data_IF_756145308508
#
_entry.id   IF_756145308508
#
_cell.length_a   1.000
_cell.length_b   1.000
_cell.length_c   1.000
_cell.angle_alpha   90.00
_cell.angle_beta   90.00
_cell.angle_gamma   90.00
#
_symmetry.space_group_name_H-M   'P 1'
#
loop_
_entity.id
_entity.type
_entity.pdbx_description
1 polymer ?
#
# COMPACT_ATOMS: atom_id res chain seq x y z
N UNK A 1 17.53 20.81 -10.38
CA UNK A 1 16.55 20.11 -10.03
C UNK A 1 16.90 19.19 -8.37
N UNK A 2 15.72 18.57 -8.25
CA UNK A 2 15.62 18.30 -6.88
C UNK A 2 15.10 17.01 -7.41
N UNK A 3 15.02 15.78 -6.37
CA UNK A 3 14.05 14.96 -6.55
C UNK A 3 13.20 14.21 -5.75
N UNK A 4 13.48 15.00 -4.24
CA UNK A 4 12.93 14.34 -3.86
C UNK A 4 11.62 15.69 -2.41
N UNK A 5 11.82 16.53 -3.90
CA UNK A 5 11.29 17.71 -3.54
C UNK A 5 9.75 17.70 -2.86
N UNK A 6 8.68 17.45 -3.09
CA UNK A 6 7.48 17.01 -2.83
C UNK A 6 6.78 16.19 -1.85
N UNK A 7 7.27 16.22 -0.86
CA UNK A 7 7.21 15.40 0.30
C UNK A 7 4.90 15.70 0.89
N UNK A 8 4.34 16.50 0.62
CA UNK A 8 3.44 17.26 0.52
C UNK A 8 2.33 16.45 0.43
N UNK A 9 1.81 15.08 -0.33
CA UNK A 9 0.89 14.59 -0.61
C UNK A 9 1.14 13.48 -0.61
N UNK A 10 -0.17 12.26 -0.75
CA UNK A 10 -0.29 11.31 -0.14
C UNK A 10 -0.84 10.70 -1.38
N UNK A 11 -0.75 9.46 -1.43
CA UNK A 11 -1.17 8.34 -2.60
C UNK A 11 -2.75 7.65 -1.85
N UNK A 12 -3.54 7.18 -2.95
CA UNK A 12 -4.66 6.55 -2.55
C UNK A 12 -4.49 5.20 -3.19
N UNK A 13 -4.45 3.77 -2.40
CA UNK A 13 -4.73 2.97 -2.96
C UNK A 13 -5.84 1.72 -2.87
N UNK A 14 -5.59 0.90 -3.98
CA UNK A 14 -7.29 -0.40 -3.42
C UNK A 14 -6.46 -1.47 -4.62
N UNK A 15 -6.41 -2.74 -3.71
CA UNK A 15 -5.71 -3.85 -3.87
C UNK A 15 -6.50 -4.63 -2.88
N UNK A 16 -6.74 -6.32 -4.09
CA UNK A 16 -7.20 -7.15 -3.69
C UNK A 16 -5.99 -8.18 -3.13
N UNK A 17 -6.31 -8.77 -1.64
CA UNK A 17 -4.78 -9.59 -1.39
C UNK A 17 -4.81 -10.81 -2.19
N UNK A 18 -3.99 -11.64 -1.89
CA UNK A 18 -3.91 -13.17 -2.35
C UNK A 18 -5.14 -13.57 -1.51
N UNK A 19 -5.44 -14.90 -2.58
CA UNK A 19 -6.53 -16.34 -2.04
C UNK A 19 -5.34 -17.09 -1.28
N UNK A 20 -6.07 -16.87 0.09
CA UNK A 20 -5.44 -18.00 0.74
C UNK A 20 -6.63 -18.52 1.94
N UNK A 21 -6.67 -19.79 2.01
CA UNK A 21 -7.94 -19.82 2.98
C UNK A 21 -9.03 -20.17 2.37
N UNK A 22 -8.86 -20.64 1.32
CA UNK A 22 -9.86 -20.08 0.08
C UNK A 22 -10.60 -18.58 -0.13
N UNK A 23 -10.16 -18.09 0.63
CA UNK A 23 -10.97 -16.14 1.08
C UNK A 23 -9.69 -15.36 0.65
N UNK A 24 -9.97 -14.37 -0.18
CA UNK A 24 -9.05 -12.92 0.10
C UNK A 24 -10.01 -11.42 0.47
N UNK A 25 -8.83 -10.43 0.55
CA UNK A 25 -9.64 -9.42 1.12
C UNK A 25 -9.13 -8.12 0.23
N UNK A 26 -10.07 -7.50 0.86
CA UNK A 26 -9.82 -6.13 -0.20
C UNK A 26 -9.21 -5.14 0.61
N UNK A 27 -8.26 -4.37 0.34
CA UNK A 27 -7.19 -3.21 1.18
C UNK A 27 -7.36 -1.76 0.13
N UNK A 28 -8.29 -1.11 0.76
CA UNK A 28 -7.92 0.52 0.17
C UNK A 28 -7.85 1.81 1.32
N UNK A 29 -7.63 2.68 1.24
CA UNK A 29 -6.89 3.96 1.72
C UNK A 29 -5.93 4.69 1.38
N UNK A 30 -5.40 5.68 1.86
CA UNK A 30 -4.11 6.83 1.82
C UNK A 30 -3.01 6.19 2.37
N UNK A 31 -1.82 6.51 1.92
CA UNK A 31 -0.21 6.67 2.47
C UNK A 31 -0.58 7.99 3.43
N UNK A 32 0.56 7.89 4.21
CA UNK A 32 1.06 9.58 4.91
C UNK A 32 1.89 10.03 4.08
N UNK A 33 2.05 11.32 4.48
CA UNK A 33 2.88 12.17 3.47
C UNK A 33 4.20 11.35 3.56
N UNK A 34 4.93 12.06 2.45
CA UNK A 34 5.84 11.31 1.59
C UNK A 34 7.08 11.75 3.07
N UNK A 35 8.14 10.45 3.14
CA UNK A 35 9.25 10.53 3.91
C UNK A 35 10.63 10.02 3.19
N UNK A 36 11.68 10.85 2.98
CA UNK A 36 13.29 11.19 2.18
C UNK A 36 13.58 9.56 2.21
N UNK A 37 14.02 9.59 1.05
CA UNK A 37 14.51 8.34 0.80
C UNK A 37 15.54 8.33 -0.15
N UNK A 38 17.04 8.76 0.24
CA UNK A 38 17.95 9.21 -0.60
C UNK A 38 17.74 10.15 -1.90
N UNK A 39 17.75 10.17 -2.98
CA UNK A 39 16.99 10.95 -3.71
C UNK A 39 15.43 10.73 -4.21
N UNK A 40 14.76 10.06 -3.89
CA UNK A 40 13.44 9.83 -3.73
C UNK A 40 13.08 9.85 -2.64
N UNK A 41 11.73 9.42 -2.91
CA UNK A 41 11.06 9.59 -1.29
C UNK A 41 10.09 7.87 -1.25
N UNK A 42 9.61 7.53 -0.28
CA UNK A 42 8.64 6.37 0.18
C UNK A 42 7.70 6.71 0.86
N UNK A 43 6.59 6.16 1.19
CA UNK A 43 5.60 6.43 2.35
C UNK A 43 4.86 5.64 2.88
N UNK A 44 5.01 5.74 4.31
CA UNK A 44 4.11 5.05 5.07
C UNK A 44 2.67 4.65 4.95
N UNK A 45 2.33 3.39 4.76
CA UNK A 45 0.63 3.06 5.45
C UNK A 45 0.17 2.26 6.05
N UNK A 46 -0.68 2.14 6.60
CA UNK A 46 -1.12 1.12 7.83
C UNK A 46 -2.75 1.01 7.54
N UNK A 47 -3.49 0.17 7.68
CA UNK A 47 -4.92 0.14 7.86
C UNK A 47 -5.33 -1.59 8.34
N UNK A 48 -6.60 -1.74 8.01
CA UNK A 48 -7.56 -3.10 8.18
C UNK A 48 -7.92 -3.30 6.84
N UNK A 49 -8.10 -4.22 6.55
CA UNK A 49 -8.55 -5.22 4.93
C UNK A 49 -10.31 -5.32 5.29
N UNK A 50 -10.99 -5.75 4.17
CA UNK A 50 -12.14 -5.72 4.53
C UNK A 50 -12.22 -6.66 5.81
N UNK A 51 -13.68 -6.90 6.03
CA UNK A 51 -14.44 -7.83 6.75
C UNK A 51 -14.73 -8.88 6.23
N UNK A 52 -14.71 -10.03 6.42
CA UNK A 52 -14.87 -11.17 6.06
C UNK A 52 -16.26 -11.88 6.88
N UNK A 53 -17.42 -11.46 6.30
CA UNK A 53 -18.74 -11.57 6.83
C UNK A 53 -18.59 -13.39 7.61
N UNK A 54 -18.17 -14.00 6.75
CA UNK A 54 -18.40 -15.82 6.54
C UNK A 54 -17.36 -16.37 8.06
N UNK A 55 -16.43 -15.60 7.72
CA UNK A 55 -15.49 -16.10 9.10
C UNK A 55 -15.13 -15.09 10.41
N UNK A 56 -15.70 -14.14 9.93
CA UNK A 56 -16.05 -13.02 11.00
C UNK A 56 -14.45 -12.76 11.24
N UNK A 57 -13.42 -11.93 10.51
CA UNK A 57 -12.34 -11.97 10.51
C UNK A 57 -11.70 -10.98 9.58
N UNK A 58 -10.70 -9.78 9.58
CA UNK A 58 -10.23 -8.93 8.81
C UNK A 58 -8.43 -8.96 9.33
N UNK A 59 -7.65 -8.14 8.44
CA UNK A 59 -6.04 -8.29 9.44
C UNK A 59 -5.78 -7.09 9.03
N UNK A 60 -4.61 -6.66 10.21
CA UNK A 60 -4.20 -5.58 9.64
C UNK A 60 -2.96 -5.40 8.98
N UNK A 61 -2.59 -4.56 8.29
CA UNK A 61 -1.33 -4.40 7.08
C UNK A 61 -0.76 -3.27 7.64
N UNK A 62 0.24 -3.08 8.16
CA UNK A 62 1.46 -2.01 7.70
C UNK A 62 2.83 -1.58 6.95
N UNK A 63 3.05 -1.15 6.61
CA UNK A 63 4.29 -1.06 5.59
C UNK A 63 4.50 0.42 4.79
N UNK A 64 5.81 0.01 4.44
CA UNK A 64 6.85 1.64 3.82
C UNK A 64 6.92 0.85 2.38
N UNK A 65 6.28 2.05 1.23
CA UNK A 65 6.56 1.59 -0.05
C UNK A 65 7.78 1.78 -0.57
N UNK A 66 8.08 0.95 -1.70
CA UNK A 66 9.25 1.59 -2.44
C UNK A 66 9.32 2.95 -3.17
N UNK A 67 10.78 3.23 -3.78
CA UNK A 67 10.72 4.45 -4.34
C UNK A 67 9.80 5.24 -4.88
N UNK A 68 9.81 5.90 -5.57
CA UNK A 68 8.46 6.73 -6.59
C UNK A 68 9.13 5.91 -8.12
N UNK A 69 7.95 5.58 -9.03
CA UNK A 69 8.12 5.23 -10.36
C UNK A 69 7.58 6.23 -10.90
N UNK A 70 8.27 7.10 -11.79
CA UNK A 70 7.72 8.62 -12.25
C UNK A 70 6.90 7.62 -13.96
N UNK A 71 6.12 8.15 -14.04
CA UNK A 71 5.26 8.48 -15.25
C UNK A 71 5.60 9.50 -16.62
N UNK A 72 5.02 9.07 -17.71
CA UNK A 72 5.67 9.75 -18.75
C UNK A 72 5.24 11.23 -18.56
N UNK A 73 3.82 11.58 -17.63
CA UNK A 73 2.98 12.39 -17.64
C UNK A 73 3.53 13.48 -16.31
N UNK A 74 4.83 12.95 -15.48
CA UNK A 74 5.32 13.56 -14.71
C UNK A 74 4.58 13.53 -13.24
N UNK A 75 3.58 12.29 -12.75
CA UNK A 75 3.15 11.80 -12.01
C UNK A 75 3.93 10.70 -11.55
N UNK A 76 3.28 10.05 -10.42
CA UNK A 76 4.42 9.05 -9.98
C UNK A 76 3.49 8.09 -8.90
N UNK A 77 4.10 6.99 -8.87
CA UNK A 77 3.47 5.91 -7.81
C UNK A 77 4.45 4.92 -7.59
N UNK A 78 3.96 4.44 -6.22
CA UNK A 78 4.77 3.91 -5.72
C UNK A 78 4.73 2.42 -5.36
N UNK A 79 5.16 1.03 -5.09
CA UNK A 79 4.92 0.05 -4.89
C UNK A 79 4.80 -0.89 -3.68
N UNK A 80 3.33 -1.29 -3.33
CA UNK A 80 3.43 -1.82 -2.33
C UNK A 80 3.16 -3.52 -2.03
N UNK A 81 4.04 -4.00 -1.18
CA UNK A 81 4.53 -5.33 -1.19
C UNK A 81 4.32 -5.25 0.43
N UNK A 82 3.84 -6.93 0.54
CA UNK A 82 3.94 -7.41 1.67
C UNK A 82 2.67 -8.03 2.03
N UNK A 83 2.91 -8.70 3.48
CA UNK A 83 1.74 -9.61 4.06
C UNK A 83 0.88 -8.38 5.11
N UNK A 84 -0.02 -9.26 5.47
CA UNK A 84 -0.90 -8.56 6.29
C UNK A 84 -0.55 -9.63 7.35
N UNK A 85 -1.37 -8.73 8.78
CA UNK A 85 -0.98 -9.66 10.03
C UNK A 85 -1.60 -11.00 9.82
N UNK A 86 -1.53 -12.14 10.71
CA UNK A 86 -2.07 -13.07 10.87
C UNK A 86 -3.28 -13.26 11.51
N UNK A 87 -4.08 -13.82 11.11
CA UNK A 87 -5.56 -13.92 11.82
C UNK A 87 -5.86 -15.09 11.44
N UNK A 88 -6.78 -16.02 12.51
CA UNK A 88 -7.50 -17.31 12.36
C UNK A 88 -6.13 -17.89 11.67
N UNK A 89 -5.19 -18.11 11.86
CA UNK A 89 -3.88 -19.08 11.40
C UNK A 89 -3.46 -18.91 9.90
N UNK A 90 -3.75 -17.79 9.10
CA UNK A 90 -3.39 -17.60 7.99
C UNK A 90 -3.41 -15.91 7.65
N UNK A 91 -2.30 -15.55 7.03
CA UNK A 91 -2.32 -13.98 6.24
C UNK A 91 -2.63 -14.29 5.12
N UNK A 92 -2.25 -13.24 4.75
CA UNK A 92 -2.26 -12.98 3.07
C UNK A 92 -1.38 -12.21 2.28
N UNK A 93 -0.79 -12.19 1.27
CA UNK A 93 0.23 -11.36 0.40
C UNK A 93 -0.46 -10.26 -0.24
N UNK A 94 0.30 -9.55 -1.00
CA UNK A 94 -0.45 -8.38 -1.60
C UNK A 94 1.02 -7.80 -2.37
N UNK A 95 0.33 -7.30 -3.24
CA UNK A 95 1.46 -6.48 -4.47
C UNK A 95 0.89 -5.76 -5.05
N UNK A 96 1.29 -4.46 -5.80
CA UNK A 96 0.44 -3.67 -6.39
C UNK A 96 0.75 -2.32 -6.67
N UNK A 97 0.84 -1.14 -7.41
CA UNK A 97 1.06 0.13 -6.95
C UNK A 97 0.20 1.06 -6.75
N UNK A 98 0.05 2.48 -6.31
CA UNK A 98 -0.82 2.94 -5.30
C UNK A 98 -1.58 3.70 -6.59
N UNK A 99 -2.28 4.84 -6.74
CA UNK A 99 -2.58 5.91 -7.74
C UNK A 99 -1.74 6.63 -7.96
N UNK A 100 -2.11 7.30 -9.38
CA UNK A 100 -0.49 8.45 -9.34
C UNK A 100 -1.20 9.71 -8.85
N UNK A 101 0.23 10.55 -8.30
CA UNK A 101 -0.05 11.69 -7.73
C UNK A 101 1.18 12.78 -8.51
N UNK A 102 1.02 13.85 -8.32
CA UNK A 102 2.04 14.41 -8.62
C UNK A 102 2.95 15.07 -7.58
#
# INVERSE_FOLDING_TARGET
VYLRTDLNHIHGFSFVTSVNDQHSHTMAGETSLGVAYGVSHVHCYKGTTSWDRERGHAHYYSGMTGPAVYMADGSHVHCHRGTTAMEHNHSHYYCGTDYPSC
#
